data_IF_618953101726
#
_entry.id   IF_618953101726
#
_cell.length_a   1.000
_cell.length_b   1.000
_cell.length_c   1.000
_cell.angle_alpha   90.00
_cell.angle_beta   90.00
_cell.angle_gamma   90.00
#
_symmetry.space_group_name_H-M   'P 1'
#
loop_
_entity.id
_entity.type
_entity.pdbx_description
1 polymer ?
#
# COMPACT_ATOMS: atom_id res chain seq x y z
N UNK A 1 -12.02 -16.42 -4.84
CA UNK A 1 -12.95 -17.09 -3.80
C UNK A 1 -14.32 -14.91 -3.83
N UNK A 2 -15.05 -15.43 -3.87
CA UNK A 2 -15.88 -14.34 -3.77
C UNK A 2 -16.91 -14.65 -2.69
N UNK A 3 -17.14 -13.89 -1.25
CA UNK A 3 -18.50 -13.92 -0.92
C UNK A 3 -19.38 -12.61 -0.34
N UNK A 4 -19.79 -12.45 0.62
CA UNK A 4 -20.80 -11.37 0.99
C UNK A 4 -20.89 -11.67 2.65
N UNK A 5 -20.15 -10.54 2.88
CA UNK A 5 -20.06 -10.30 4.44
C UNK A 5 -20.51 -8.80 4.93
N UNK A 6 -21.41 -8.76 6.13
CA UNK A 6 -22.20 -7.43 6.27
C UNK A 6 -22.62 -6.55 4.97
N UNK A 7 -23.62 -7.29 4.14
CA UNK A 7 -23.71 -6.74 2.97
C UNK A 7 -23.11 -5.84 2.14
N UNK A 8 -21.63 -6.15 2.00
CA UNK A 8 -20.59 -6.09 1.32
C UNK A 8 -19.86 -7.06 0.87
N UNK A 9 -19.46 -6.82 -0.51
CA UNK A 9 -18.84 -7.86 -1.36
C UNK A 9 -17.41 -7.96 -0.67
N UNK A 10 -16.70 -9.30 -0.58
CA UNK A 10 -15.36 -9.66 -0.47
C UNK A 10 -14.68 -10.32 -1.27
N UNK A 11 -13.68 -9.83 -2.46
CA UNK A 11 -13.07 -11.02 -3.57
C UNK A 11 -11.97 -11.41 -2.85
N UNK A 12 -11.41 -12.60 -2.80
CA UNK A 12 -9.96 -12.69 -2.61
C UNK A 12 -9.42 -13.88 -3.85
N UNK A 13 -8.25 -13.25 -3.98
CA UNK A 13 -7.38 -13.60 -5.11
C UNK A 13 -7.08 -14.83 -4.55
N UNK A 14 -6.68 -16.24 -5.89
CA UNK A 14 -6.37 -17.32 -5.48
C UNK A 14 -4.21 -16.88 -4.74
N UNK A 15 -3.99 -16.06 -5.39
CA UNK A 15 -2.50 -15.72 -5.18
C UNK A 15 -2.28 -15.35 -4.19
N UNK A 16 -3.69 -14.45 -3.81
CA UNK A 16 -3.23 -13.57 -2.48
C UNK A 16 -3.04 -14.73 -1.53
N UNK A 17 -4.01 -15.40 -1.07
CA UNK A 17 -4.02 -16.63 -0.63
C UNK A 17 -3.08 -17.57 -0.34
N UNK A 18 -2.32 -17.92 -1.75
CA UNK A 18 -1.48 -18.61 -1.51
C UNK A 18 0.32 -18.03 -1.23
N UNK A 19 0.45 -17.02 -1.22
CA UNK A 19 1.35 -15.88 -0.77
C UNK A 19 1.36 -15.99 0.58
N UNK A 20 0.01 -15.33 1.04
CA UNK A 20 -0.28 -15.65 2.53
C UNK A 20 0.34 -16.72 3.46
N UNK A 21 -0.36 -18.19 2.96
CA UNK A 21 -0.27 -19.20 2.99
C UNK A 21 1.59 -19.54 3.08
N UNK A 22 1.98 -19.53 2.40
CA UNK A 22 3.62 -19.03 1.85
C UNK A 22 4.61 -18.25 3.16
N UNK A 23 4.24 -17.40 2.75
CA UNK A 23 5.03 -16.25 3.74
C UNK A 23 4.45 -16.81 5.47
N UNK A 24 3.48 -16.72 5.43
CA UNK A 24 2.94 -18.18 7.20
C UNK A 24 4.28 -19.13 7.35
N UNK A 25 3.79 -20.05 6.07
CA UNK A 25 4.96 -21.20 6.21
C UNK A 25 6.40 -21.02 6.78
N UNK A 26 6.65 -19.96 6.06
CA UNK A 26 7.76 -19.81 6.29
C UNK A 26 8.34 -18.76 7.70
N UNK A 27 7.60 -18.35 7.79
CA UNK A 27 7.56 -17.56 9.29
C UNK A 27 7.99 -17.99 10.71
N UNK A 28 9.16 -18.13 11.19
CA UNK A 28 9.82 -18.55 12.14
C UNK A 28 9.45 -17.98 13.37
N UNK A 29 9.99 -16.11 13.14
CA UNK A 29 10.09 -15.47 13.52
C UNK A 29 8.74 -14.72 14.00
N UNK A 30 7.79 -14.92 13.29
CA UNK A 30 6.65 -13.85 14.09
C UNK A 30 5.98 -12.95 12.67
N UNK A 31 7.70 -12.21 11.85
CA UNK A 31 7.42 -11.33 11.29
C UNK A 31 6.33 -11.20 10.03
N UNK A 32 5.95 -12.02 9.69
CA UNK A 32 4.88 -12.08 9.00
C UNK A 32 3.54 -11.78 9.96
N UNK A 33 3.09 -12.53 10.95
CA UNK A 33 2.27 -11.80 11.20
C UNK A 33 2.09 -10.56 11.67
N UNK A 34 2.99 -10.28 12.19
CA UNK A 34 3.25 -8.57 12.61
C UNK A 34 2.79 -7.87 11.46
N UNK A 35 3.94 -7.71 10.40
CA UNK A 35 3.40 -7.23 9.48
C UNK A 35 1.68 -7.42 8.86
N UNK A 36 1.15 -8.59 8.98
CA UNK A 36 0.00 -8.54 8.20
C UNK A 36 -1.16 -7.47 9.67
N UNK A 37 -0.63 -7.62 10.67
CA UNK A 37 -1.14 -6.85 11.75
C UNK A 37 -0.75 -5.18 11.53
N UNK A 38 0.18 -4.71 11.18
CA UNK A 38 0.40 -3.39 10.77
C UNK A 38 -0.28 -2.91 9.42
N UNK A 39 -0.41 -4.25 8.35
CA UNK A 39 -1.43 -4.02 7.04
C UNK A 39 -2.52 -3.99 7.71
N UNK A 40 -3.34 -5.03 8.63
CA UNK A 40 -4.29 -4.63 9.15
C UNK A 40 -5.03 -3.14 9.59
N UNK A 41 -3.91 -2.71 9.99
CA UNK A 41 -4.01 -1.57 10.84
C UNK A 41 -3.88 -0.25 9.78
N UNK A 42 -3.21 -0.09 8.99
CA UNK A 42 -3.33 0.20 7.65
C UNK A 42 -4.13 0.59 7.07
N UNK A 43 -5.00 -0.54 6.62
CA UNK A 43 -6.61 -0.31 6.03
C UNK A 43 -7.06 -0.25 6.85
N UNK A 44 -7.81 -0.35 8.31
CA UNK A 44 -8.38 0.58 9.36
C UNK A 44 -8.46 2.33 9.00
N UNK A 45 -7.24 2.24 8.76
CA UNK A 45 -6.98 3.78 8.60
C UNK A 45 -8.13 4.43 7.85
N UNK A 46 -7.65 4.18 6.61
CA UNK A 46 -8.44 3.93 5.29
C UNK A 46 -10.04 4.23 5.57
N UNK A 47 -10.45 2.73 6.62
CA UNK A 47 -11.63 2.58 6.53
C UNK A 47 -12.34 3.88 7.40
N UNK A 48 -11.58 4.16 8.19
CA UNK A 48 -11.77 4.74 9.62
C UNK A 48 -12.08 6.44 8.58
N UNK A 49 -11.51 7.10 7.94
CA UNK A 49 -11.17 8.09 6.90
C UNK A 49 -12.08 8.05 6.09
N UNK A 50 -13.05 7.10 5.54
CA UNK A 50 -13.92 6.34 4.26
C UNK A 50 -15.39 6.73 5.44
N UNK A 51 -15.04 6.07 6.65
CA UNK A 51 -16.33 6.25 7.06
C UNK A 51 -16.84 7.48 7.88
N UNK A 52 -15.65 8.82 7.97
CA UNK A 52 -16.29 9.92 8.24
C UNK A 52 -16.25 10.99 7.23
N UNK A 53 -15.88 10.56 5.95
CA UNK A 53 -16.32 11.24 4.72
C UNK A 53 -17.37 10.86 4.60
N UNK A 54 -17.88 9.77 4.78
CA UNK A 54 -19.22 9.27 4.21
C UNK A 54 -19.15 8.23 3.31
N UNK A 55 -17.97 8.10 2.76
CA UNK A 55 -17.85 7.36 1.32
C UNK A 55 -18.31 5.94 1.70
N UNK A 56 -18.93 5.39 0.65
CA UNK A 56 -19.44 4.38 1.12
C UNK A 56 -18.37 3.10 0.44
N UNK A 57 -18.35 2.22 0.97
CA UNK A 57 -17.63 0.85 0.07
C UNK A 57 -18.37 -0.07 -0.45
N UNK A 58 -18.24 -0.56 -1.68
CA UNK A 58 -18.99 -1.24 -1.98
C UNK A 58 -18.34 -3.38 -2.36
N UNK A 59 -17.11 -3.13 -2.07
CA UNK A 59 -16.38 -4.31 -2.11
C UNK A 59 -15.19 -4.01 -1.97
N UNK A 60 -14.51 -5.40 -0.98
CA UNK A 60 -13.34 -5.11 -0.48
C UNK A 60 -12.59 -6.57 -1.36
N UNK A 61 -11.55 -6.04 -2.29
CA UNK A 61 -10.54 -7.09 -3.18
C UNK A 61 -9.14 -7.20 -2.67
N UNK A 62 -9.04 -8.78 -1.96
CA UNK A 62 -7.64 -8.85 -1.47
C UNK A 62 -6.95 -9.42 -2.67
N UNK A 63 -5.89 -8.64 -3.08
CA UNK A 63 -5.07 -8.86 -4.47
C UNK A 63 -3.43 -9.50 -3.82
N UNK A 64 -2.68 -10.17 -4.71
CA UNK A 64 -0.85 -10.31 -4.23
C UNK A 64 -0.55 -8.57 -3.59
N UNK A 65 -0.84 -7.92 -4.16
CA UNK A 65 -0.59 -6.56 -4.22
C UNK A 65 -0.83 -5.62 -3.05
N UNK A 66 -2.08 -6.12 -2.22
CA UNK A 66 -2.47 -5.56 -1.23
C UNK A 66 -3.84 -5.49 -0.93
N UNK A 67 -4.99 -5.18 -0.19
CA UNK A 67 -6.23 -4.93 -0.22
C UNK A 67 -6.75 -3.59 -0.65
N UNK A 68 -7.58 -3.85 -2.15
CA UNK A 68 -8.49 -2.92 -2.81
C UNK A 68 -9.51 -2.36 -2.19
N UNK A 69 -9.93 -1.16 -2.27
CA UNK A 69 -11.49 -0.78 -1.07
C UNK A 69 -12.30 -0.45 -2.88
N UNK A 70 -13.31 -0.93 -3.63
CA UNK A 70 -13.75 -0.36 -4.00
C UNK A 70 -15.06 0.11 -3.74
N UNK A 71 -15.12 1.33 -4.15
CA UNK A 71 -16.45 2.51 -3.99
C UNK A 71 -17.28 2.59 -4.46
N UNK A 72 -18.77 2.51 -4.23
CA UNK A 72 -19.91 3.05 -5.03
C UNK A 72 -19.77 4.28 -5.86
N UNK A 73 -20.24 3.58 -7.56
CA UNK A 73 -20.26 4.85 -8.72
C UNK A 73 -20.71 5.95 -8.27
N UNK A 74 -21.97 5.84 -7.44
CA UNK A 74 -22.97 6.50 -7.52
C UNK A 74 -22.19 8.17 -6.85
N UNK A 75 -21.43 7.90 -5.45
CA UNK A 75 -20.65 9.30 -4.94
C UNK A 75 -19.33 9.44 -5.42
N UNK A 76 -18.89 10.25 -6.37
CA UNK A 76 -17.64 10.88 -6.49
C UNK A 76 -17.25 11.65 -5.61
N UNK A 77 -16.11 11.02 -4.58
CA UNK A 77 -15.64 11.37 -3.61
C UNK A 77 -15.00 12.83 -4.33
N UNK A 78 -14.95 13.81 -3.31
CA UNK A 78 -14.28 15.10 -3.79
C UNK A 78 -12.65 14.93 -4.13
N UNK A 79 -11.57 15.58 -4.77
CA UNK A 79 -10.01 15.02 -4.99
C UNK A 79 -9.43 15.00 -3.52
N UNK A 80 -9.98 15.95 -2.74
CA UNK A 80 -9.76 16.73 -1.25
C UNK A 80 -9.62 15.42 -0.42
N UNK A 81 -11.40 14.82 -0.79
CA UNK A 81 -11.63 13.72 0.35
C UNK A 81 -10.52 12.46 -0.65
N UNK A 82 -10.47 12.15 -1.27
CA UNK A 82 -9.14 11.17 -1.99
C UNK A 82 -8.40 11.05 -1.20
N UNK A 83 -7.09 12.48 -1.19
CA UNK A 83 -6.08 12.82 -0.50
C UNK A 83 -5.99 12.28 0.44
N UNK A 84 -7.39 12.82 1.44
CA UNK A 84 -7.39 12.79 2.92
C UNK A 84 -7.53 11.10 3.25
N UNK A 85 -8.01 10.62 2.33
CA UNK A 85 -8.29 8.88 2.43
C UNK A 85 -6.91 8.26 2.67
N UNK A 86 -5.99 8.69 1.22
CA UNK A 86 -5.00 8.19 0.69
C UNK A 86 -3.80 8.31 1.99
N UNK A 87 -3.91 9.46 2.69
CA UNK A 87 -2.99 10.11 3.54
C UNK A 87 -3.31 9.01 4.83
N UNK A 88 -5.01 8.80 5.17
CA UNK A 88 -4.71 7.93 6.26
C UNK A 88 -4.57 6.83 6.70
N UNK A 89 -4.04 5.89 5.82
CA UNK A 89 -3.40 3.99 6.39
C UNK A 89 -2.19 4.51 6.66
N UNK A 90 -1.43 5.40 5.87
CA UNK A 90 0.33 5.81 6.35
C UNK A 90 0.16 6.30 7.50
N UNK A 91 -0.67 7.28 7.74
CA UNK A 91 -0.67 8.23 9.10
C UNK A 91 -1.50 7.17 10.31
N UNK A 92 -2.03 6.14 10.52
CA UNK A 92 -2.43 5.49 11.07
C UNK A 92 -1.25 4.75 11.43
N UNK A 93 -0.21 4.09 10.70
CA UNK A 93 1.25 3.28 11.25
C UNK A 93 1.66 4.37 11.82
N UNK A 94 2.08 5.68 11.27
CA UNK A 94 2.68 6.60 12.09
C UNK A 94 2.59 6.68 13.37
N UNK A 95 1.35 7.09 13.67
CA UNK A 95 0.63 7.36 15.06
C UNK A 95 0.84 6.01 15.68
N UNK A 96 0.92 4.60 15.20
CA UNK A 96 0.76 3.39 15.87
C UNK A 96 2.56 3.40 16.16
N UNK A 97 3.50 3.97 15.41
CA UNK A 97 4.78 3.85 15.61
C UNK A 97 5.14 4.46 16.71
N UNK A 98 4.57 5.75 16.73
CA UNK A 98 4.39 6.78 17.82
C UNK A 98 3.60 6.31 19.12
N UNK A 99 3.13 5.47 19.25
CA UNK A 99 2.61 4.72 20.45
C UNK A 99 3.40 3.97 21.11
N UNK A 100 3.91 2.96 19.88
CA UNK A 100 4.64 2.07 20.22
C UNK A 100 6.33 2.27 20.85
N UNK A 101 6.68 3.79 20.26
CA UNK A 101 7.57 4.10 21.27
C UNK A 101 7.61 4.75 22.54
N UNK A 102 6.00 5.39 23.18
CA UNK A 102 5.75 5.66 24.38
C UNK A 102 6.11 4.43 25.11
N UNK A 103 5.53 3.38 24.93
CA UNK A 103 5.22 2.16 25.72
C UNK A 103 6.53 1.50 26.01
N UNK A 104 7.67 1.90 25.00
CA UNK A 104 9.18 1.04 24.98
C UNK A 104 8.92 0.21 23.64
N UNK A 105 8.28 0.13 23.02
CA UNK A 105 7.63 -0.91 21.81
C UNK A 105 8.85 -1.17 20.90
N UNK A 106 9.35 0.48 20.99
CA UNK A 106 10.18 0.57 19.59
C UNK A 106 10.77 -0.19 18.62
N UNK A 107 11.30 -1.90 19.57
CA UNK A 107 12.06 -3.10 18.76
C UNK A 107 11.39 -3.77 18.51
N UNK A 108 9.83 -4.14 18.41
CA UNK A 108 9.47 -5.17 17.72
C UNK A 108 9.08 -4.97 16.41
N UNK A 109 8.95 -6.29 16.49
CA UNK A 109 8.73 -6.75 14.60
C UNK A 109 7.18 -6.03 14.39
N UNK A 110 6.17 -5.40 15.25
CA UNK A 110 5.35 -4.83 14.56
C UNK A 110 5.61 -3.11 14.54
N UNK A 111 6.39 -2.86 15.34
CA UNK A 111 7.02 -1.26 15.27
C UNK A 111 7.52 -1.36 14.11
N UNK A 112 8.65 -1.98 13.72
CA UNK A 112 9.32 -2.32 12.41
C UNK A 112 8.35 -2.28 10.74
N UNK A 113 7.20 -3.24 11.29
CA UNK A 113 6.34 -3.47 10.02
C UNK A 113 5.35 -2.23 10.22
N UNK A 114 4.89 -1.76 10.79
CA UNK A 114 4.21 -0.31 10.92
C UNK A 114 5.15 1.02 10.25
N UNK A 115 6.18 1.09 10.80
CA UNK A 115 7.27 1.89 9.95
C UNK A 115 7.36 1.97 8.70
N UNK A 116 7.82 0.60 8.37
CA UNK A 116 8.01 -0.08 7.02
C UNK A 116 6.95 0.16 5.74
N UNK A 117 5.48 0.15 6.40
CA UNK A 117 4.53 0.22 5.40
C UNK A 117 3.95 1.70 5.17
N UNK A 118 4.29 2.28 6.70
CA UNK A 118 4.13 3.92 6.59
C UNK A 118 5.10 4.54 5.74
N UNK A 119 6.58 4.18 5.70
CA UNK A 119 7.39 5.13 4.90
C UNK A 119 7.19 4.54 3.54
N UNK A 120 7.32 2.78 3.16
CA UNK A 120 6.52 2.83 1.88
C UNK A 120 5.47 3.46 0.73
N UNK A 121 4.51 3.10 2.31
CA UNK A 121 2.75 3.83 1.08
C UNK A 121 3.30 5.42 1.28
N UNK A 122 4.06 5.98 1.55
CA UNK A 122 4.33 7.48 1.92
C UNK A 122 4.96 8.24 0.32
N UNK A 123 5.59 6.88 0.23
CA UNK A 123 6.30 7.51 -1.40
C UNK A 123 5.57 7.76 -2.38
N UNK A 124 5.88 8.76 -3.23
CA UNK A 124 5.43 9.23 -3.99
C UNK A 124 5.50 8.60 -5.49
N UNK A 125 4.72 6.98 -5.12
CA UNK A 125 4.78 6.38 -6.48
C UNK A 125 3.45 5.73 -6.65
N UNK A 126 2.65 5.79 -7.82
CA UNK A 126 1.75 5.58 -8.52
C UNK A 126 0.83 4.47 -8.23
N UNK A 127 1.49 3.55 -7.56
CA UNK A 127 0.82 2.41 -6.70
C UNK A 127 0.80 2.00 -5.53
N UNK A 128 1.42 3.28 -4.45
CA UNK A 128 1.23 3.40 -3.38
C UNK A 128 0.75 4.77 -2.96
N UNK A 129 0.03 4.58 -1.72
CA UNK A 129 -0.76 5.76 -0.78
C UNK A 129 -0.80 7.47 -1.34
N UNK A 130 0.62 7.43 -1.38
CA UNK A 130 1.58 8.52 -1.43
C UNK A 130 1.59 9.09 -2.65
N UNK A 131 1.74 8.29 -3.99
CA UNK A 131 1.31 8.71 -5.63
C UNK A 131 -0.25 9.21 -5.60
N UNK A 132 -1.13 8.63 -5.33
CA UNK A 132 -2.90 8.36 -5.01
C UNK A 132 -2.84 10.00 -4.02
N UNK A 133 -2.58 10.54 -2.94
CA UNK A 133 -2.38 11.88 -2.17
C UNK A 133 -1.75 12.58 -3.33
N UNK A 134 -0.82 12.67 -3.74
CA UNK A 134 -0.18 13.56 -4.77
C UNK A 134 -1.25 13.59 -6.10
N UNK A 135 -1.68 12.87 -6.68
CA UNK A 135 -2.84 12.71 -7.59
C UNK A 135 -3.64 13.74 -7.47
N UNK A 136 -4.23 13.50 -5.93
CA UNK A 136 -5.53 13.67 -6.12
C UNK A 136 -5.45 15.08 -5.65
N UNK A 137 -4.52 15.85 -4.51
CA UNK A 137 -3.78 17.44 -4.77
C UNK A 137 -3.51 17.84 -6.17
N UNK A 138 -2.86 17.12 -6.95
CA UNK A 138 -2.50 17.73 -8.22
C UNK A 138 -3.77 18.01 -9.09
N UNK A 139 -4.44 16.77 -9.21
CA UNK A 139 -5.69 16.92 -9.78
C UNK A 139 -7.19 18.05 -9.45
N UNK A 140 -7.30 18.14 -7.87
CA UNK A 140 -7.52 19.92 -7.47
C UNK A 140 -7.15 20.82 -8.55
N UNK A 141 -5.74 20.78 -8.70
CA UNK A 141 -5.55 22.12 -9.12
C UNK A 141 -4.90 22.18 -10.55
N UNK A 142 -4.39 21.06 -11.62
CA UNK A 142 -4.04 21.12 -12.62
C UNK A 142 -5.05 20.38 -13.16
N UNK A 143 -5.68 19.49 -13.28
CA UNK A 143 -6.79 18.93 -14.02
C UNK A 143 -6.19 17.53 -13.70
N UNK A 144 -6.90 16.03 -14.02
CA UNK A 144 -6.29 15.01 -13.90
C UNK A 144 -5.51 14.12 -14.81
N UNK A 145 -4.99 14.63 -15.95
CA UNK A 145 -4.41 14.57 -17.14
C UNK A 145 -2.80 15.00 -16.89
N UNK A 146 -3.01 16.32 -16.44
CA UNK A 146 -1.54 16.61 -15.85
C UNK A 146 -1.06 16.31 -14.62
N UNK A 147 -1.98 15.75 -13.91
CA UNK A 147 -1.62 14.94 -12.26
C UNK A 147 -1.28 13.62 -12.67
N UNK A 148 -1.81 12.77 -13.55
CA UNK A 148 -1.74 11.51 -13.59
C UNK A 148 -0.17 11.68 -14.78
N UNK A 149 0.14 12.10 -15.64
CA UNK A 149 1.28 12.31 -16.09
C UNK A 149 2.65 13.03 -15.13
N UNK A 150 2.39 13.91 -14.49
CA UNK A 150 3.43 14.39 -13.40
C UNK A 150 3.48 12.90 -12.16
N UNK A 151 2.57 12.28 -11.64
CA UNK A 151 2.44 11.34 -10.70
C UNK A 151 3.49 10.25 -11.14
N UNK A 152 3.14 9.96 -12.98
CA UNK A 152 3.85 8.76 -13.66
C UNK A 152 5.02 8.98 -13.45
N UNK A 153 5.56 9.83 -14.02
CA UNK A 153 7.14 11.16 -13.91
C UNK A 153 7.73 10.72 -13.17
N UNK A 154 7.60 11.09 -11.71
CA UNK A 154 7.75 10.83 -10.13
C UNK A 154 8.01 9.61 -9.99
N UNK A 155 7.14 9.14 -9.80
CA UNK A 155 7.28 7.11 -9.75
C UNK A 155 8.11 6.60 -10.79
N UNK A 156 8.30 7.01 -11.89
CA UNK A 156 9.65 6.64 -12.89
C UNK A 156 10.53 6.99 -11.86
N UNK A 157 11.17 8.03 -11.35
CA UNK A 157 12.28 8.23 -11.11
C UNK A 157 12.68 8.02 -10.12
N UNK A 158 11.70 7.89 -9.60
CA UNK A 158 11.90 6.80 -8.02
C UNK A 158 12.23 5.30 -8.32
N UNK A 159 11.63 5.16 -8.44
CA UNK A 159 11.54 3.47 -8.91
C UNK A 159 12.33 2.68 -9.35
N UNK A 160 13.31 3.31 -10.69
CA UNK A 160 14.49 3.43 -11.33
C UNK A 160 15.42 3.43 -10.67
N UNK A 161 16.16 4.34 -9.80
CA UNK A 161 17.19 4.15 -8.98
C UNK A 161 16.82 2.79 -7.72
N UNK A 162 15.33 2.77 -7.33
CA UNK A 162 15.04 1.69 -6.16
C UNK A 162 15.33 0.73 -6.98
N UNK A 163 14.96 0.18 -8.05
CA UNK A 163 14.88 -1.47 -8.59
C UNK A 163 16.44 -1.63 -9.05
N UNK A 164 17.72 -0.45 -9.13
CA UNK A 164 18.67 -0.77 -9.94
C UNK A 164 19.47 -1.04 -8.34
N UNK A 165 19.19 -0.25 -7.19
CA UNK A 165 19.78 -0.67 -6.43
C UNK A 165 19.58 -1.72 -5.34
N UNK A 166 18.38 -2.35 -5.28
CA UNK A 166 18.27 -3.91 -5.45
C UNK A 166 18.42 -4.67 -6.33
N UNK A 167 18.70 -4.17 -7.42
CA UNK A 167 19.78 -5.21 -8.11
C UNK A 167 20.94 -5.26 -7.60
N UNK A 168 21.64 -4.17 -7.33
CA UNK A 168 23.30 -4.25 -7.49
C UNK A 168 23.16 -4.99 -6.11
N UNK A 169 22.52 -4.78 -4.97
CA UNK A 169 22.31 -5.13 -3.61
C UNK A 169 22.26 -6.91 -3.87
N UNK A 170 22.01 -7.37 -4.58
CA UNK A 170 21.28 -8.97 -4.74
C UNK A 170 23.00 -9.65 -5.32
N UNK A 171 23.58 -9.37 -6.14
CA UNK A 171 24.90 -9.08 -6.39
C UNK A 171 26.39 -9.09 -5.13
N UNK A 172 25.73 -8.21 -4.24
CA UNK A 172 26.46 -7.99 -2.92
C UNK A 172 26.40 -9.23 -2.11
N UNK A 173 25.23 -9.68 -2.20
CA UNK A 173 24.31 -9.76 -0.81
C UNK A 173 24.18 -11.80 -1.18
N UNK A 174 25.09 -12.52 -2.00
CA UNK A 174 24.94 -13.48 -2.08
C UNK A 174 23.91 -14.67 -2.38
N UNK A 175 22.99 -13.52 -3.02
CA UNK A 175 21.75 -13.89 -4.05
C UNK A 175 20.82 -14.36 -3.21
N UNK A 176 20.54 -13.18 -1.88
CA UNK A 176 19.25 -13.15 -0.97
C UNK A 176 18.31 -12.96 -1.92
N UNK A 177 17.52 -14.15 -1.34
CA UNK A 177 15.97 -14.60 -2.04
C UNK A 177 14.82 -13.43 -1.94
N UNK A 178 15.03 -12.37 -0.73
CA UNK A 178 13.72 -11.04 -0.40
C UNK A 178 14.67 -10.37 -1.19
N UNK A 179 15.76 -10.01 -1.99
CA UNK A 179 16.32 -8.55 -2.71
C UNK A 179 15.81 -8.86 -4.05
N UNK A 180 15.63 -10.51 -4.43
CA UNK A 180 15.36 -10.97 -5.45
C UNK A 180 13.52 -10.42 -5.68
N UNK A 181 13.00 -11.30 -5.17
CA UNK A 181 11.40 -10.81 -4.90
C UNK A 181 11.21 -9.28 -5.48
N UNK A 182 12.07 -8.12 -4.38
CA UNK A 182 11.65 -7.06 -4.13
C UNK A 182 11.87 -6.36 -5.56
N UNK A 183 13.26 -6.91 -6.07
CA UNK A 183 13.61 -6.45 -7.20
C UNK A 183 12.71 -6.68 -8.55
N UNK A 184 11.95 -7.77 -8.92
CA UNK A 184 11.30 -8.21 -9.55
C UNK A 184 9.50 -7.70 -9.15
N UNK A 185 9.77 -7.12 -8.06
CA UNK A 185 7.99 -6.20 -7.53
C UNK A 185 8.57 -4.75 -8.50
N UNK A 186 9.31 -4.09 -7.81
CA UNK A 186 9.75 -3.04 -8.54
C UNK A 186 9.76 -3.34 -10.10
N UNK A 187 10.33 -3.98 -10.58
CA UNK A 187 10.71 -3.99 -12.20
C UNK A 187 8.93 -4.33 -12.16
N UNK A 188 7.84 -5.12 -12.28
CA UNK A 188 6.73 -5.43 -12.33
C UNK A 188 5.97 -3.74 -12.00
N UNK A 189 6.32 -3.43 -11.14
CA UNK A 189 5.62 -1.80 -10.92
C UNK A 189 5.38 -0.68 -12.36
N UNK A 190 7.18 -0.76 -12.51
CA UNK A 190 7.66 -0.28 -13.37
C UNK A 190 6.69 -0.42 -15.05
N UNK A 191 6.71 -1.35 -14.94
CA UNK A 191 6.28 -2.20 -15.99
C UNK A 191 4.52 -2.05 -16.23
N UNK A 192 3.89 -2.05 -14.91
CA UNK A 192 2.55 -1.15 -14.94
C UNK A 192 2.50 -0.32 -15.11
N UNK A 193 3.52 0.94 -14.87
CA UNK A 193 3.57 2.24 -15.15
C UNK A 193 2.76 2.95 -16.53
N UNK A 194 1.58 3.45 -16.73
CA UNK A 194 1.42 4.14 -18.39
C UNK A 194 0.35 2.87 -18.32
N UNK A 195 0.13 2.17 -18.14
CA UNK A 195 -1.15 1.02 -18.18
C UNK A 195 -2.30 1.63 -16.83
N UNK A 196 -2.77 2.35 -17.56
CA UNK A 196 -4.40 2.32 -17.14
C UNK A 196 -4.74 4.13 -16.24
N UNK A 197 -6.13 4.49 -17.41
CA UNK A 197 -6.87 4.86 -17.34
C UNK A 197 -8.05 3.42 -17.18
#
# INVERSE_FOLDING_TARGET
>A
MKFSLFGRRVTVDFLFTALLAFLLFCDEKGAALAGLAAAFCHEMGHLVSMRLLEIPVKEFRFTPFGVAMVREESRQAGYLQDAIVSASGPLANLVLCGLCWMVGAGHTLFFQGNLLLALMNLLPVESFDGGQLLFSLFSFRFGVERAARVVQWISFFILVPLAACSFLLLFRSRYNISLLLVTFYLAGLLLKQGRFF
#
